data_IF_303365267675
#
_entry.id   IF_303365267675
#
_cell.length_a   1.000
_cell.length_b   1.000
_cell.length_c   1.000
_cell.angle_alpha   90.00
_cell.angle_beta   90.00
_cell.angle_gamma   90.00
#
_symmetry.space_group_name_H-M   'P 1'
#
loop_
_entity.id
_entity.type
_entity.pdbx_description
1 polymer ?
#
# COMPACT_ATOMS: atom_id res chain seq x y z
N UNK A 1 -2.13 -30.32 -38.57
CA UNK A 1 -3.69 -31.20 -37.63
C UNK A 1 -3.12 -29.77 -36.42
N UNK A 2 -3.88 -28.77 -36.43
CA UNK A 2 -3.58 -27.12 -35.80
C UNK A 2 -4.46 -28.14 -34.24
N UNK A 3 -4.10 -27.73 -32.85
CA UNK A 3 -4.83 -28.22 -31.55
C UNK A 3 -4.85 -27.05 -30.87
N UNK A 4 -5.97 -26.61 -31.33
CA UNK A 4 -6.26 -25.04 -30.02
C UNK A 4 -6.01 -25.29 -28.58
N UNK A 5 -5.01 -25.15 -27.95
CA UNK A 5 -5.26 -25.10 -26.76
C UNK A 5 -5.96 -24.06 -26.08
N UNK A 6 -6.67 -24.83 -25.23
CA UNK A 6 -7.96 -23.40 -24.53
C UNK A 6 -7.15 -22.42 -23.35
N UNK A 7 -7.46 -21.20 -23.51
CA UNK A 7 -6.74 -20.42 -22.65
C UNK A 7 -7.66 -20.95 -21.01
N UNK A 8 -6.53 -20.76 -20.11
CA UNK A 8 -7.30 -20.82 -18.60
C UNK A 8 -8.16 -19.64 -18.11
N UNK A 9 -9.78 -20.11 -17.64
CA UNK A 9 -10.58 -19.06 -17.38
C UNK A 9 -9.82 -17.89 -16.59
N UNK A 10 -9.89 -16.84 -17.19
CA UNK A 10 -10.43 -15.30 -15.94
C UNK A 10 -11.23 -15.04 -15.55
N UNK A 11 -11.71 -15.87 -14.38
CA UNK A 11 -12.36 -16.12 -13.08
C UNK A 11 -12.10 -16.08 -11.83
N UNK A 12 -10.84 -15.57 -11.34
CA UNK A 12 -10.59 -14.55 -10.19
C UNK A 12 -10.26 -13.18 -10.12
N UNK A 13 -11.37 -12.63 -10.75
CA UNK A 13 -11.81 -11.18 -10.38
C UNK A 13 -12.82 -11.30 -9.27
N UNK A 14 -12.61 -11.74 -7.82
CA UNK A 14 -13.40 -11.73 -6.78
C UNK A 14 -13.29 -10.21 -6.49
N UNK A 15 -14.20 -9.33 -6.38
CA UNK A 15 -14.56 -8.09 -5.88
C UNK A 15 -14.69 -7.94 -4.61
N UNK A 16 -13.04 -7.78 -4.31
CA UNK A 16 -13.77 -6.72 -2.78
C UNK A 16 -14.15 -5.34 -2.34
N UNK A 17 -15.08 -5.17 -2.90
CA UNK A 17 -16.56 -4.06 -2.42
C UNK A 17 -16.61 -4.09 -1.22
N UNK A 18 -16.12 -2.95 -0.56
CA UNK A 18 -16.13 -2.20 0.80
C UNK A 18 -17.45 -2.29 1.08
N UNK A 19 -18.25 -3.32 1.91
CA UNK A 19 -19.51 -3.29 2.75
C UNK A 19 -19.19 -2.71 3.95
N UNK A 20 -19.81 -1.07 3.52
CA UNK A 20 -19.74 -0.55 5.02
C UNK A 20 -21.20 -0.29 5.10
N UNK A 21 -21.84 -0.05 6.30
CA UNK A 21 -23.12 -0.87 6.90
C UNK A 21 -24.01 0.75 6.62
N UNK A 22 -25.05 0.18 5.72
CA UNK A 22 -26.21 1.13 5.37
C UNK A 22 -26.71 1.15 6.77
N UNK A 23 -27.20 2.61 7.23
CA UNK A 23 -28.24 2.41 8.20
C UNK A 23 -29.40 2.96 7.45
N UNK A 24 -30.32 2.32 7.41
CA UNK A 24 -31.58 2.25 7.00
C UNK A 24 -32.35 3.03 7.99
N UNK A 25 -33.42 4.36 7.40
CA UNK A 25 -34.22 5.10 8.27
C UNK A 25 -35.37 4.27 8.82
N UNK A 26 -35.72 3.99 10.34
CA UNK A 26 -37.01 3.66 10.75
C UNK A 26 -38.10 5.20 10.57
N UNK A 27 -39.44 4.93 9.67
CA UNK A 27 -40.16 5.94 9.64
C UNK A 27 -40.91 4.68 10.40
N UNK A 28 -41.85 5.64 11.74
CA UNK A 28 -42.72 5.60 12.51
C UNK A 28 -43.36 7.05 12.50
N UNK A 29 -44.75 6.86 11.68
CA UNK A 29 -45.65 8.34 12.56
C UNK A 29 -46.54 7.41 13.47
N UNK A 30 -46.83 8.72 14.50
CA UNK A 30 -47.74 8.42 15.28
C UNK A 30 -48.53 9.87 15.98
N UNK A 31 -49.42 10.10 15.37
CA UNK A 31 -50.28 11.78 15.55
C UNK A 31 -50.72 11.66 16.17
N UNK A 32 -50.75 12.25 17.58
CA UNK A 32 -51.55 12.25 18.70
C UNK A 32 -51.88 13.99 18.99
N UNK A 33 -52.97 14.46 20.01
CA UNK A 33 -53.60 15.78 19.15
C UNK A 33 -53.28 17.35 20.44
N UNK A 34 -53.53 18.05 19.93
CA UNK A 34 -53.38 19.02 20.42
C UNK A 34 -54.37 19.71 21.23
N UNK A 35 -53.46 20.38 22.67
CA UNK A 35 -53.76 21.01 23.53
C UNK A 35 -53.06 22.66 23.42
N UNK A 36 -54.09 23.34 23.37
CA UNK A 36 -54.73 25.34 23.58
C UNK A 36 -53.59 25.62 24.06
N UNK A 37 -53.15 26.72 23.49
CA UNK A 37 -52.38 28.28 23.95
C UNK A 37 -52.56 28.53 25.15
N UNK A 38 -51.24 29.04 25.85
CA UNK A 38 -50.18 29.55 26.72
C UNK A 38 -49.57 30.40 26.43
N UNK A 39 -49.09 31.93 26.67
CA UNK A 39 -48.63 33.61 26.24
C UNK A 39 -47.20 33.42 26.53
N UNK A 40 -46.86 34.24 26.10
CA UNK A 40 -45.00 34.27 25.32
C UNK A 40 -44.33 34.54 26.42
N UNK A 41 -43.37 33.17 26.18
CA UNK A 41 -42.06 33.48 27.13
C UNK A 41 -41.34 33.55 25.75
N UNK A 42 -40.41 34.45 26.02
CA UNK A 42 -38.82 34.95 25.83
C UNK A 42 -38.33 33.94 24.65
N UNK A 43 -37.95 34.38 23.69
CA UNK A 43 -36.46 34.09 22.77
C UNK A 43 -36.03 32.96 22.01
N UNK A 44 -35.88 32.59 20.88
CA UNK A 44 -36.33 31.36 20.16
C UNK A 44 -34.45 30.47 21.39
N UNK A 45 -35.33 29.22 21.56
CA UNK A 45 -34.26 28.22 22.30
C UNK A 45 -33.45 27.82 21.48
N UNK A 46 -31.79 28.51 21.77
CA UNK A 46 -30.72 28.18 21.24
C UNK A 46 -30.82 26.91 21.19
N UNK A 47 -30.56 26.47 19.62
CA UNK A 47 -30.26 25.05 19.19
C UNK A 47 -29.14 24.41 20.27
N UNK A 48 -29.34 23.07 20.79
CA UNK A 48 -28.47 22.37 21.34
C UNK A 48 -27.08 22.34 20.89
N UNK A 49 -26.44 22.77 21.49
CA UNK A 49 -24.76 22.86 21.11
C UNK A 49 -24.94 21.17 21.14
N UNK A 50 -24.68 20.12 19.95
CA UNK A 50 -23.82 19.01 20.00
C UNK A 50 -22.80 18.47 20.66
N UNK A 51 -22.57 17.66 21.31
CA UNK A 51 -20.97 17.23 22.07
C UNK A 51 -20.22 18.20 21.44
N UNK A 52 -19.13 18.43 22.30
CA UNK A 52 -17.94 19.65 21.97
C UNK A 52 -16.99 18.57 21.42
N UNK A 53 -16.75 18.23 20.68
CA UNK A 53 -15.65 17.90 19.72
C UNK A 53 -14.13 17.73 20.92
N UNK A 54 -13.22 16.72 20.86
CA UNK A 54 -11.98 17.37 21.36
C UNK A 54 -11.21 17.99 20.63
N UNK A 55 -9.74 18.25 21.04
CA UNK A 55 -8.77 18.60 20.28
C UNK A 55 -8.03 17.80 19.55
N UNK A 56 -7.78 16.04 19.72
CA UNK A 56 -7.25 15.13 19.67
C UNK A 56 -8.68 15.08 18.26
N UNK A 57 -9.87 14.69 18.30
CA UNK A 57 -11.01 13.85 17.26
C UNK A 57 -10.87 15.20 16.58
N UNK A 58 -10.78 16.57 16.98
CA UNK A 58 -10.98 17.26 14.93
C UNK A 58 -9.51 17.22 14.61
N UNK A 59 -8.29 17.00 14.95
CA UNK A 59 -6.70 17.04 14.75
C UNK A 59 -6.88 15.64 13.69
N UNK A 60 -7.65 14.72 14.38
CA UNK A 60 -7.83 13.36 13.93
C UNK A 60 -8.48 13.80 12.09
N UNK A 61 -9.49 14.21 12.35
CA UNK A 61 -11.07 14.70 11.53
C UNK A 61 -10.30 15.23 10.21
N UNK A 62 -9.75 16.25 10.77
CA UNK A 62 -9.29 16.92 10.04
C UNK A 62 -7.96 16.28 8.91
N UNK A 63 -6.85 16.02 9.75
CA UNK A 63 -5.94 14.96 9.42
C UNK A 63 -6.47 14.27 8.45
N UNK A 64 -7.16 13.09 8.55
CA UNK A 64 -7.70 11.92 7.69
C UNK A 64 -8.13 12.00 6.58
N UNK A 65 -8.88 13.59 6.55
CA UNK A 65 -9.88 14.34 5.59
C UNK A 65 -8.44 14.43 4.48
N UNK A 66 -7.75 14.96 5.25
CA UNK A 66 -6.45 16.07 4.07
C UNK A 66 -5.89 14.56 3.56
N UNK A 67 -5.58 13.59 3.84
CA UNK A 67 -4.80 12.22 3.58
C UNK A 67 -5.65 11.99 2.31
N UNK A 68 -7.08 11.68 2.93
CA UNK A 68 -8.13 11.03 1.47
C UNK A 68 -8.18 11.92 0.46
N UNK A 69 -7.72 13.56 0.67
CA UNK A 69 -7.68 13.99 -0.75
C UNK A 69 -6.75 14.22 -1.07
N UNK A 70 -5.71 13.82 -0.41
CA UNK A 70 -4.08 13.34 -0.74
C UNK A 70 -3.99 11.96 -1.72
N UNK A 71 -4.70 11.10 -1.53
CA UNK A 71 -5.21 9.94 -2.17
C UNK A 71 -5.65 9.78 -3.28
N UNK A 72 -7.23 10.94 -3.42
CA UNK A 72 -7.84 10.91 -4.70
C UNK A 72 -6.80 11.93 -5.74
N UNK A 73 -6.21 12.93 -5.51
CA UNK A 73 -5.47 13.92 -6.14
C UNK A 73 -4.32 14.19 -6.55
N UNK A 74 -3.67 12.75 -5.97
CA UNK A 74 -2.10 12.60 -6.44
C UNK A 74 -1.17 13.47 -5.97
N UNK A 75 0.01 13.64 -5.52
CA UNK A 75 1.15 14.29 -5.46
C UNK A 75 1.56 15.12 -6.65
N UNK A 76 1.29 15.10 -7.87
CA UNK A 76 1.72 15.62 -9.01
C UNK A 76 0.84 16.96 -9.17
N UNK A 77 -0.25 17.45 -8.48
CA UNK A 77 -0.45 19.19 -8.29
C UNK A 77 -0.09 19.84 -7.17
N UNK A 78 1.43 19.03 -6.52
CA UNK A 78 1.78 19.37 -4.98
C UNK A 78 0.75 19.24 -3.68
N UNK A 79 1.34 19.20 -2.70
CA UNK A 79 0.78 18.82 -1.46
C UNK A 79 0.23 20.00 -1.13
N UNK A 80 0.37 21.22 -1.66
CA UNK A 80 -0.26 22.74 -1.47
C UNK A 80 -1.46 22.93 -2.02
N UNK A 81 -1.78 22.39 -2.54
CA UNK A 81 -3.23 21.83 -2.88
C UNK A 81 -4.33 21.42 -1.88
N UNK A 82 -4.09 20.89 -0.95
CA UNK A 82 -4.56 20.56 0.34
C UNK A 82 -4.46 21.65 1.42
N UNK A 83 -5.54 22.23 1.13
CA UNK A 83 -5.46 23.34 2.34
C UNK A 83 -7.11 23.01 3.09
N UNK A 84 -6.15 23.70 4.22
CA UNK A 84 -7.69 23.78 5.17
C UNK A 84 -9.23 23.90 4.80
N UNK A 85 -8.86 25.44 3.98
CA UNK A 85 -10.18 25.92 3.34
C UNK A 85 -10.99 24.71 2.78
N UNK A 86 -9.88 23.80 1.54
CA UNK A 86 -11.03 22.46 0.91
C UNK A 86 -11.46 21.33 2.08
N UNK A 87 -10.39 20.93 2.93
CA UNK A 87 -10.65 20.22 3.87
C UNK A 87 -12.09 20.24 4.86
N UNK A 88 -12.11 22.07 5.16
CA UNK A 88 -13.18 22.13 5.83
C UNK A 88 -14.62 22.18 4.96
N UNK A 89 -14.17 22.69 3.60
CA UNK A 89 -15.62 22.40 2.78
C UNK A 89 -16.12 20.77 2.45
N UNK A 90 -15.20 20.09 2.28
CA UNK A 90 -15.53 18.47 2.30
C UNK A 90 -16.39 17.83 4.02
N UNK A 91 -15.67 18.33 4.78
CA UNK A 91 -16.25 17.95 5.79
C UNK A 91 -17.75 18.77 6.37
N UNK A 92 -17.77 20.35 5.76
CA UNK A 92 -19.52 20.68 5.93
C UNK A 92 -20.09 19.78 4.84
N UNK A 93 -19.69 19.24 3.55
CA UNK A 93 -20.87 18.36 3.13
C UNK A 93 -20.89 16.92 3.62
N UNK A 94 -20.04 17.03 4.12
CA UNK A 94 -20.18 15.45 5.37
C UNK A 94 -20.79 15.85 6.94
N UNK A 95 -21.54 17.23 6.94
CA UNK A 95 -22.09 18.24 8.01
C UNK A 95 -21.46 18.05 9.56
N UNK A 96 -20.29 18.60 8.65
CA UNK A 96 -18.78 18.61 9.78
C UNK A 96 -18.77 20.38 9.97
N UNK A 97 -19.04 21.52 10.63
CA UNK A 97 -18.93 23.00 10.18
C UNK A 97 -17.75 22.85 11.47
N UNK A 98 -16.58 23.70 10.70
CA UNK A 98 -15.21 23.76 11.53
C UNK A 98 -14.56 25.44 10.77
N UNK A 99 -14.03 25.64 11.73
CA UNK A 99 -13.16 26.94 11.05
C UNK A 99 -12.11 27.13 11.57
N UNK A 100 -11.61 28.05 10.58
CA UNK A 100 -10.26 28.29 10.43
C UNK A 100 -9.23 28.62 12.34
N UNK A 101 -10.14 29.51 12.82
CA UNK A 101 -10.00 29.85 14.41
C UNK A 101 -10.15 28.87 15.63
N UNK A 102 -11.07 27.73 14.88
CA UNK A 102 -10.76 26.62 15.45
C UNK A 102 -9.42 25.59 15.66
N UNK A 103 -9.02 25.53 14.25
CA UNK A 103 -7.85 24.99 14.12
C UNK A 103 -6.38 25.51 13.84
N UNK A 104 -6.17 26.33 13.51
CA UNK A 104 -4.97 27.71 13.27
C UNK A 104 -4.65 27.64 14.85
N UNK A 105 -3.50 27.77 15.08
CA UNK A 105 -3.11 28.06 16.69
C UNK A 105 -3.66 27.18 17.55
N UNK A 106 -4.06 26.39 17.04
CA UNK A 106 -4.52 25.75 18.02
C UNK A 106 -4.27 24.14 18.23
N UNK A 107 -4.49 23.76 16.66
CA UNK A 107 -3.99 22.17 16.09
C UNK A 107 -2.68 22.33 15.35
N UNK A 108 -2.41 23.15 14.21
CA UNK A 108 -1.62 23.67 13.91
C UNK A 108 -1.20 24.95 13.82
N UNK A 109 0.37 25.38 13.57
CA UNK A 109 0.32 26.55 13.80
C UNK A 109 0.01 27.45 12.34
N UNK A 110 0.03 26.92 11.25
CA UNK A 110 -0.15 27.51 10.01
C UNK A 110 -0.35 25.98 9.20
N UNK A 111 -1.17 26.80 7.81
CA UNK A 111 -1.09 25.95 6.55
C UNK A 111 0.01 24.77 6.57
N UNK A 112 1.38 25.24 6.37
CA UNK A 112 2.18 24.33 6.07
C UNK A 112 2.36 23.13 7.05
N UNK A 113 2.27 23.74 8.52
CA UNK A 113 1.87 22.67 9.69
C UNK A 113 1.31 21.26 9.51
N UNK A 114 0.34 21.74 8.76
CA UNK A 114 -1.19 20.90 8.80
C UNK A 114 -0.52 20.13 7.17
N UNK A 115 -0.33 20.58 6.29
CA UNK A 115 0.33 19.84 4.71
C UNK A 115 1.80 19.06 5.41
N UNK A 116 2.41 19.40 6.11
CA UNK A 116 3.69 18.38 6.56
C UNK A 116 2.74 17.57 7.54
N UNK A 117 1.85 17.42 8.49
CA UNK A 117 1.34 16.44 8.83
C UNK A 117 0.54 15.36 8.15
N UNK A 118 0.03 15.89 7.03
CA UNK A 118 -0.75 15.37 5.97
C UNK A 118 0.08 13.83 5.28
N UNK A 119 0.97 14.73 5.11
CA UNK A 119 2.63 14.13 4.19
C UNK A 119 3.07 12.95 5.12
N UNK A 120 3.56 13.38 6.22
CA UNK A 120 3.97 12.87 7.21
C UNK A 120 2.93 11.14 7.91
N UNK A 121 1.86 11.63 7.78
CA UNK A 121 0.45 10.82 7.74
C UNK A 121 0.68 9.43 6.50
N UNK A 122 0.51 10.35 5.84
CA UNK A 122 0.89 9.65 4.41
C UNK A 122 1.83 8.10 4.46
N UNK A 123 2.83 9.31 4.82
CA UNK A 123 4.67 8.30 4.69
C UNK A 123 4.15 7.34 5.57
N UNK A 124 3.16 7.31 7.05
CA UNK A 124 3.47 6.39 7.58
C UNK A 124 1.93 5.05 7.48
N UNK A 125 1.56 5.36 6.68
CA UNK A 125 0.43 4.52 6.46
C UNK A 125 0.79 2.96 5.43
N UNK A 126 -0.54 2.67 6.18
CA UNK A 126 -0.60 0.97 5.96
C UNK A 126 0.45 0.14 4.69
N UNK A 127 1.21 -0.55 5.42
CA UNK A 127 1.94 -1.24 4.54
C UNK A 127 1.67 -2.99 4.67
N UNK A 128 0.27 -3.17 6.32
CA UNK A 128 0.37 -4.52 6.34
C UNK A 128 -0.37 -4.94 5.25
N UNK A 129 -1.06 -4.39 5.01
CA UNK A 129 -2.03 -5.22 3.92
C UNK A 129 -1.49 -5.90 2.56
N UNK A 130 -0.63 -5.22 2.50
CA UNK A 130 0.08 -5.63 0.82
C UNK A 130 1.07 -6.88 0.80
N UNK A 131 1.80 -7.49 2.75
CA UNK A 131 2.56 -8.53 2.94
C UNK A 131 1.41 -9.87 3.15
N UNK A 132 0.08 -9.63 3.48
CA UNK A 132 -0.85 -10.60 3.73
C UNK A 132 -1.47 -11.44 2.27
N UNK A 133 -1.83 -10.45 1.34
CA UNK A 133 -2.35 -10.80 0.17
C UNK A 133 -1.23 -11.69 -0.88
N UNK A 134 0.15 -10.71 -0.38
CA UNK A 134 1.55 -11.78 -1.05
C UNK A 134 2.15 -13.19 -0.32
N UNK A 135 1.51 -13.63 0.62
CA UNK A 135 1.73 -14.84 1.56
C UNK A 135 0.46 -16.00 1.14
N UNK A 136 -0.60 -15.47 0.80
CA UNK A 136 -1.95 -16.36 0.53
C UNK A 136 -1.91 -16.99 -1.47
N UNK A 137 -0.56 -16.59 -1.88
CA UNK A 137 -0.56 -16.57 -3.01
C UNK A 137 0.76 -17.73 -3.27
N UNK A 138 1.21 -17.66 -2.22
CA UNK A 138 2.74 -19.07 -2.08
C UNK A 138 2.48 -19.81 -1.68
N UNK A 139 1.78 -20.55 -1.08
CA UNK A 139 1.29 -21.67 -0.74
C UNK A 139 0.61 -22.83 -1.35
N UNK A 140 -0.01 -22.08 -2.32
CA UNK A 140 -0.43 -23.45 -3.96
C UNK A 140 0.67 -23.73 -4.60
N UNK A 141 1.75 -22.06 -4.93
CA UNK A 141 2.91 -22.88 -5.79
C UNK A 141 3.79 -23.12 -5.25
N UNK A 142 3.71 -23.14 -3.76
CA UNK A 142 4.96 -24.18 -3.44
C UNK A 142 4.64 -25.79 -2.95
N UNK A 143 3.57 -26.27 -3.22
CA UNK A 143 3.09 -27.46 -2.83
C UNK A 143 2.92 -28.00 -4.44
N UNK A 144 3.42 -27.24 -5.46
CA UNK A 144 3.57 -27.62 -7.32
C UNK A 144 5.26 -28.11 -7.00
N UNK A 145 5.71 -27.32 -6.84
CA UNK A 145 7.25 -27.19 -6.74
C UNK A 145 7.72 -28.60 -6.45
N UNK A 146 9.25 -29.77 -7.42
CA UNK A 146 9.57 -30.46 -6.90
C UNK A 146 10.72 -29.81 -6.39
N UNK A 147 10.94 -29.96 -4.99
CA UNK A 147 12.04 -29.53 -4.38
C UNK A 147 12.94 -30.90 -3.85
N UNK A 148 12.20 -32.22 -4.37
CA UNK A 148 13.22 -33.40 -3.82
C UNK A 148 14.46 -33.51 -4.36
N UNK A 149 15.14 -32.72 -6.02
CA UNK A 149 16.04 -32.39 -6.21
C UNK A 149 16.86 -31.01 -6.78
N UNK A 150 18.09 -30.95 -6.83
CA UNK A 150 18.62 -29.68 -7.01
C UNK A 150 18.22 -28.86 -8.11
N UNK A 151 17.70 -29.62 -9.11
CA UNK A 151 17.45 -28.94 -10.26
C UNK A 151 15.76 -28.44 -10.27
N UNK A 152 15.16 -29.27 -9.00
CA UNK A 152 13.77 -29.03 -9.12
C UNK A 152 13.77 -28.01 -8.55
N UNK A 153 14.71 -27.25 -7.56
CA UNK A 153 14.57 -26.04 -6.46
C UNK A 153 15.26 -25.14 -7.08
N UNK A 154 15.76 -25.19 -7.86
CA UNK A 154 16.15 -23.95 -9.02
C UNK A 154 15.45 -23.66 -10.14
N UNK A 155 14.36 -24.49 -10.30
CA UNK A 155 13.31 -23.79 -11.03
C UNK A 155 12.01 -23.89 -10.65
N UNK A 156 12.07 -24.16 -8.96
CA UNK A 156 10.87 -23.61 -8.26
C UNK A 156 11.69 -22.13 -7.99
N UNK A 157 12.96 -21.76 -8.20
CA UNK A 157 12.92 -20.10 -7.79
C UNK A 157 12.84 -19.48 -9.07
N UNK A 158 13.02 -19.68 -9.92
CA UNK A 158 12.82 -19.18 -11.28
C UNK A 158 11.13 -19.07 -11.29
N UNK A 159 10.27 -19.94 -11.39
CA UNK A 159 8.97 -19.86 -11.18
C UNK A 159 8.51 -18.66 -10.31
N UNK A 160 9.06 -18.92 -8.77
CA UNK A 160 8.65 -18.06 -7.82
C UNK A 160 9.29 -16.63 -8.46
N UNK A 161 10.64 -16.55 -8.71
CA UNK A 161 10.62 -15.03 -9.47
C UNK A 161 10.05 -14.48 -10.49
N UNK A 162 9.38 -15.39 -11.21
CA UNK A 162 8.71 -14.72 -12.75
C UNK A 162 6.92 -14.32 -12.25
N UNK A 163 6.45 -15.27 -11.37
CA UNK A 163 5.43 -15.16 -10.85
C UNK A 163 5.34 -13.72 -9.54
N UNK A 164 6.32 -13.84 -8.86
CA UNK A 164 6.50 -12.25 -7.52
C UNK A 164 6.61 -11.40 -8.73
N UNK A 165 7.72 -11.41 -9.58
CA UNK A 165 8.00 -10.32 -10.59
C UNK A 165 6.97 -9.85 -11.39
N UNK A 166 5.58 -10.37 -11.63
CA UNK A 166 4.69 -10.04 -12.57
C UNK A 166 3.50 -9.24 -11.08
N UNK A 167 3.54 -9.83 -10.38
CA UNK A 167 2.19 -10.05 -9.27
C UNK A 167 2.74 -8.39 -8.63
N UNK A 168 3.95 -8.74 -8.33
CA UNK A 168 4.20 -7.39 -7.27
C UNK A 168 4.80 -5.78 -7.85
N UNK A 169 4.63 -6.52 -9.23
CA UNK A 169 4.85 -4.95 -10.54
C UNK A 169 3.60 -4.60 -10.42
N UNK A 170 2.20 -5.45 -10.86
CA UNK A 170 1.42 -4.83 -10.77
C UNK A 170 0.57 -4.44 -9.87
N UNK A 171 0.88 -5.17 -8.41
CA UNK A 171 0.31 -4.55 -6.98
C UNK A 171 0.90 -3.23 -6.52
N UNK A 172 2.08 -3.38 -7.19
CA UNK A 172 2.92 -1.54 -7.08
C UNK A 172 2.34 -0.64 -7.93
N UNK A 173 2.17 -0.75 -9.24
CA UNK A 173 1.63 0.09 -10.09
C UNK A 173 0.40 0.35 -10.70
N UNK A 174 -0.53 -0.37 -10.04
CA UNK A 174 -2.01 -0.05 -9.74
C UNK A 174 -2.06 0.51 -8.36
N UNK A 175 -1.48 0.69 -7.63
CA UNK A 175 -2.17 0.83 -6.73
C UNK A 175 -1.89 2.34 -6.20
N UNK A 176 -3.18 2.51 -6.27
CA UNK A 176 -3.45 4.52 -5.91
C UNK A 176 -2.42 5.36 -4.94
N UNK A 177 -1.50 4.38 -4.22
CA UNK A 177 -0.59 5.12 -3.09
C UNK A 177 0.44 4.83 -4.01
N UNK A 178 1.02 4.41 -5.00
CA UNK A 178 2.20 4.52 -5.52
C UNK A 178 2.54 5.90 -5.84
N UNK A 179 2.26 7.01 -6.74
CA UNK A 179 2.22 8.09 -7.43
C UNK A 179 2.77 9.20 -5.95
N UNK A 180 1.63 9.11 -4.81
CA UNK A 180 2.07 9.42 -4.03
C UNK A 180 3.48 9.31 -2.91
N UNK A 181 3.96 7.62 -2.98
CA UNK A 181 5.12 7.37 -2.55
C UNK A 181 6.10 8.03 -3.18
N UNK A 182 6.42 7.57 -4.57
CA UNK A 182 7.07 8.56 -5.27
C UNK A 182 7.25 10.26 -5.08
N UNK A 183 6.41 10.83 -4.94
CA UNK A 183 6.43 12.09 -5.23
C UNK A 183 6.71 12.67 -3.07
N UNK A 184 6.63 11.97 -2.58
CA UNK A 184 6.96 11.94 -1.04
C UNK A 184 8.68 11.81 -0.99
N UNK A 185 8.83 10.39 -1.64
CA UNK A 185 10.70 9.95 -1.82
C UNK A 185 10.92 11.19 -2.31
N UNK A 186 10.50 12.12 -3.65
CA UNK A 186 11.08 13.05 -4.30
C UNK A 186 11.20 14.43 -3.21
N UNK A 187 10.41 14.59 -2.27
CA UNK A 187 10.45 15.67 -1.41
C UNK A 187 11.59 15.37 -0.49
N UNK A 188 11.85 14.07 0.30
CA UNK A 188 12.66 13.72 1.05
C UNK A 188 14.00 13.20 0.34
N UNK A 189 14.44 13.13 -0.99
CA UNK A 189 15.05 13.43 -1.74
C UNK A 189 15.87 15.23 -1.77
N UNK A 190 14.79 15.60 -2.03
CA UNK A 190 15.46 16.54 -2.39
C UNK A 190 16.50 17.90 -1.84
N UNK A 191 16.50 17.02 -0.58
CA UNK A 191 17.66 17.48 1.02
C UNK A 191 17.17 18.81 1.46
N UNK A 192 15.49 18.95 1.37
CA UNK A 192 15.32 20.56 2.05
C UNK A 192 15.52 20.56 3.87
N UNK A 193 15.93 21.35 3.88
CA UNK A 193 16.61 21.76 5.41
C UNK A 193 15.58 21.81 6.53
N UNK A 194 14.22 22.06 6.22
CA UNK A 194 13.14 22.36 7.23
C UNK A 194 12.84 21.22 8.16
N UNK A 195 12.07 21.62 9.52
CA UNK A 195 11.47 20.90 10.08
C UNK A 195 10.58 19.64 9.74
N UNK A 196 9.76 20.50 8.65
CA UNK A 196 8.93 19.33 8.18
C UNK A 196 9.60 18.05 7.17
N UNK A 197 10.83 18.54 6.28
CA UNK A 197 11.77 17.75 5.84
C UNK A 197 12.03 16.66 6.64
N UNK A 198 12.70 16.75 7.82
CA UNK A 198 13.68 16.21 8.72
C UNK A 198 12.43 15.20 9.20
N UNK A 199 11.13 15.61 9.77
CA UNK A 199 9.60 14.80 9.80
C UNK A 199 9.15 13.67 9.07
N UNK A 200 9.37 14.40 8.00
CA UNK A 200 8.83 13.34 6.68
C UNK A 200 9.73 12.58 6.01
N UNK A 201 10.80 12.46 6.29
CA UNK A 201 12.48 11.82 6.16
C UNK A 201 11.96 10.75 7.38
N UNK A 202 11.98 11.30 8.58
CA UNK A 202 11.69 10.17 9.64
C UNK A 202 10.70 8.94 9.35
N UNK A 203 9.35 9.78 8.83
CA UNK A 203 8.31 8.44 8.69
C UNK A 203 8.74 7.64 8.00
N UNK A 204 9.34 8.27 6.90
CA UNK A 204 9.70 7.02 5.38
C UNK A 204 10.83 6.33 6.29
N UNK A 205 11.34 6.31 6.86
CA UNK A 205 12.54 5.32 7.02
C UNK A 205 11.98 4.50 8.29
N UNK A 206 10.94 5.09 9.31
CA UNK A 206 10.30 3.86 10.23
C UNK A 206 9.46 3.14 9.18
N UNK A 207 8.45 3.85 8.33
CA UNK A 207 7.72 3.00 6.85
C UNK A 207 8.30 1.80 6.26
N UNK A 208 9.89 2.28 5.94
CA UNK A 208 10.68 1.27 5.25
C UNK A 208 11.27 0.24 6.19
N UNK A 209 11.35 0.38 7.72
CA UNK A 209 12.42 -0.67 8.66
C UNK A 209 10.97 -1.79 8.90
N UNK A 210 9.55 -0.91 9.15
CA UNK A 210 8.58 -1.77 9.35
C UNK A 210 8.33 -2.74 7.83
N UNK A 211 8.07 -2.30 7.14
CA UNK A 211 7.67 -3.28 5.75
C UNK A 211 9.28 -4.05 5.17
N UNK A 212 10.22 -3.49 5.66
CA UNK A 212 11.18 -4.28 5.72
C UNK A 212 11.50 -5.52 6.38
N UNK A 213 10.72 -5.51 7.92
CA UNK A 213 10.73 -5.65 8.46
C UNK A 213 10.20 -7.45 8.62
N UNK A 214 8.72 -6.71 7.85
CA UNK A 214 7.30 -7.74 7.17
C UNK A 214 8.19 -8.90 6.10
N UNK A 215 8.71 -8.28 5.09
CA UNK A 215 9.42 -9.20 3.95
C UNK A 215 10.57 -9.48 4.54
N UNK A 216 11.47 -9.58 5.58
CA UNK A 216 12.37 -10.49 5.95
C UNK A 216 11.57 -12.13 6.49
N UNK A 217 10.66 -11.49 7.53
CA UNK A 217 9.55 -13.25 7.77
C UNK A 217 9.33 -13.57 6.35
N UNK A 218 8.66 -13.09 5.58
CA UNK A 218 8.36 -14.12 4.09
C UNK A 218 9.64 -14.93 3.44
N UNK A 219 10.74 -13.92 2.92
CA UNK A 219 11.99 -14.01 2.00
C UNK A 219 12.55 -14.93 3.46
N UNK A 220 13.03 -15.19 4.63
CA UNK A 220 13.44 -16.04 5.56
C UNK A 220 12.59 -17.40 5.55
N UNK A 221 11.23 -17.71 5.52
CA UNK A 221 10.35 -18.84 5.45
C UNK A 221 10.55 -19.32 3.88
N UNK A 222 10.42 -18.64 2.66
CA UNK A 222 10.68 -18.77 1.12
C UNK A 222 12.58 -19.45 1.17
N UNK A 223 13.05 -18.82 1.94
CA UNK A 223 14.55 -19.47 1.83
C UNK A 223 14.21 -20.75 2.35
N UNK A 224 14.36 -21.09 3.85
CA UNK A 224 14.31 -21.91 4.65
C UNK A 224 13.23 -23.50 3.66
N UNK A 225 11.75 -23.65 3.12
CA UNK A 225 11.17 -24.11 2.43
C UNK A 225 11.79 -24.44 0.54
N UNK A 226 12.86 -23.59 0.46
CA UNK A 226 13.10 -24.06 -0.61
C UNK A 226 14.91 -24.60 -0.70
N UNK A 227 14.95 -25.12 0.53
CA UNK A 227 16.20 -25.62 1.02
C UNK A 227 17.57 -24.60 0.43
N UNK A 228 17.32 -23.50 0.58
CA UNK A 228 18.51 -22.14 0.69
C UNK A 228 19.28 -21.85 1.45
N UNK A 229 20.36 -21.56 1.21
CA UNK A 229 21.12 -20.55 2.69
C UNK A 229 21.77 -19.26 2.41
N UNK A 230 21.72 -18.37 3.09
CA UNK A 230 22.16 -17.21 2.88
C UNK A 230 23.66 -17.22 2.64
N UNK A 231 24.42 -16.44 1.60
CA UNK A 231 25.87 -16.72 1.39
C UNK A 231 26.20 -15.51 2.32
N UNK A 232 27.55 -16.23 3.20
CA UNK A 232 28.47 -15.37 4.06
C UNK A 232 28.99 -14.52 3.22
N UNK A 233 29.18 -13.43 3.33
CA UNK A 233 28.61 -12.30 5.23
C UNK A 233 27.79 -11.74 4.66
N UNK A 234 26.92 -12.26 3.64
CA UNK A 234 25.12 -11.14 3.18
C UNK A 234 24.16 -11.67 3.85
N UNK A 235 23.61 -10.50 4.30
CA UNK A 235 22.03 -10.90 5.24
C UNK A 235 20.93 -10.87 5.12
N UNK A 236 20.41 -11.20 5.12
CA UNK A 236 18.60 -10.98 4.39
C UNK A 236 18.00 -9.74 4.86
N UNK A 237 18.40 -9.09 5.36
CA UNK A 237 18.08 -7.93 5.10
C UNK A 237 18.83 -7.17 4.28
N UNK A 238 20.10 -7.48 4.26
CA UNK A 238 20.27 -6.32 2.72
C UNK A 238 19.82 -7.04 1.86
N UNK A 239 19.21 -7.92 1.45
CA UNK A 239 18.66 -9.03 0.24
C UNK A 239 17.19 -8.15 -0.05
N UNK A 240 16.62 -7.94 1.49
CA UNK A 240 14.87 -7.45 1.49
C UNK A 240 14.92 -6.03 0.84
N UNK A 241 16.09 -5.04 1.11
CA UNK A 241 16.86 -4.00 0.70
C UNK A 241 17.01 -3.60 -0.47
N UNK A 242 17.68 -5.05 -0.99
CA UNK A 242 18.09 -4.62 -2.43
C UNK A 242 16.82 -4.98 -3.59
N UNK A 243 15.94 -6.21 -3.07
CA UNK A 243 14.91 -6.36 -3.89
C UNK A 243 13.64 -4.87 -3.84
N UNK A 244 13.52 -4.58 -2.50
CA UNK A 244 12.75 -3.05 -2.33
C UNK A 244 13.20 -2.50 -3.50
N UNK A 245 14.37 -2.31 -3.52
CA UNK A 245 14.63 -0.96 -4.37
C UNK A 245 14.57 -1.30 -5.76
N UNK A 246 14.45 -2.10 -6.43
CA UNK A 246 14.74 -3.22 -7.55
C UNK A 246 13.51 -3.37 -7.96
N UNK A 247 12.43 -3.62 -7.34
CA UNK A 247 10.84 -3.63 -7.72
C UNK A 247 10.18 -1.84 -7.31
N UNK A 248 10.84 -1.10 -6.70
CA UNK A 248 10.52 0.18 -7.13
C UNK A 248 11.35 0.85 -8.04
N UNK A 249 12.47 0.26 -8.43
CA UNK A 249 13.17 1.26 -9.74
C UNK A 249 12.19 0.83 -11.39
N UNK A 250 11.89 -0.96 -11.08
CA UNK A 250 11.09 -1.33 -11.89
C UNK A 250 9.57 -0.40 -12.64
N UNK A 251 8.94 -0.23 -11.24
CA UNK A 251 7.88 0.20 -11.30
C UNK A 251 7.57 1.57 -11.56
N UNK A 252 8.90 2.80 -11.11
CA UNK A 252 9.02 3.83 -11.77
C UNK A 252 9.63 3.64 -13.47
N UNK A 253 10.07 2.89 -13.59
CA UNK A 253 10.07 3.09 -15.21
C UNK A 253 9.12 2.30 -16.24
N UNK A 254 8.25 1.52 -15.41
CA UNK A 254 6.72 0.65 -16.17
C UNK A 254 5.69 2.02 -16.20
N UNK A 255 5.88 2.92 -15.55
CA UNK A 255 4.94 4.34 -15.75
C UNK A 255 5.54 5.13 -17.20
N UNK A 256 6.68 4.87 -17.41
CA UNK A 256 7.30 5.96 -18.45
C UNK A 256 7.50 4.55 -19.41
N UNK A 257 8.07 3.43 -20.03
CA UNK A 257 8.55 2.79 -20.63
C UNK A 257 8.37 1.42 -20.37
N UNK A 258 6.47 1.20 -20.52
CA UNK A 258 5.86 -0.40 -19.72
C UNK A 258 6.65 -1.31 -20.67
N UNK A 259 6.80 -1.18 -22.16
CA UNK A 259 7.16 -2.37 -23.20
C UNK A 259 8.66 -2.77 -22.55
N UNK A 260 9.42 -1.89 -22.05
CA UNK A 260 10.78 -2.02 -21.28
C UNK A 260 10.85 -2.96 -20.15
N UNK A 261 9.70 -2.72 -19.66
CA UNK A 261 9.78 -3.49 -18.57
C UNK A 261 9.13 -4.63 -18.38
N UNK A 262 7.89 -5.42 -19.15
CA UNK A 262 7.26 -6.14 -19.27
C UNK A 262 7.38 -6.86 -20.80
N UNK A 263 6.97 -8.42 -20.57
CA UNK A 263 6.81 -9.35 -21.43
C UNK A 263 7.89 -9.48 -21.93
N UNK A 264 8.79 -9.93 -21.72
CA UNK A 264 10.73 -10.11 -21.78
C UNK A 264 10.83 -11.42 -22.39
N UNK A 265 10.64 -11.99 -23.21
CA UNK A 265 10.60 -13.24 -23.42
C UNK A 265 12.07 -14.31 -23.17
N UNK A 266 11.74 -15.12 -22.68
CA UNK A 266 12.88 -15.69 -22.04
C UNK A 266 12.83 -17.13 -21.51
N UNK A 267 13.65 -18.22 -22.53
CA UNK A 267 13.87 -19.25 -22.57
C UNK A 267 13.88 -20.11 -20.82
N UNK A 268 13.00 -20.29 -20.15
CA UNK A 268 13.36 -20.32 -19.15
C UNK A 268 12.11 -21.81 -18.76
N UNK A 269 10.96 -22.24 -19.56
CA UNK A 269 10.12 -23.80 -19.65
C UNK A 269 11.33 -24.82 -19.41
N UNK A 270 10.51 -25.81 -19.09
CA UNK A 270 11.72 -26.88 -18.67
C UNK A 270 12.38 -27.63 -20.19
N UNK A 271 11.49 -27.15 -21.18
CA UNK A 271 12.05 -27.46 -22.44
C UNK A 271 12.94 -26.40 -23.40
N UNK A 272 13.15 -25.40 -22.47
CA UNK A 272 13.53 -24.42 -22.93
C UNK A 272 12.42 -23.43 -24.24
N UNK A 273 11.01 -23.70 -23.75
CA UNK A 273 10.17 -22.58 -23.79
C UNK A 273 10.23 -21.25 -23.51
N UNK A 274 10.35 -20.32 -24.58
CA UNK A 274 9.76 -18.48 -24.31
C UNK A 274 8.56 -18.66 -23.18
N UNK A 275 8.73 -17.88 -22.02
CA UNK A 275 8.23 -17.88 -20.85
C UNK A 275 8.23 -15.88 -21.17
N UNK A 276 7.17 -15.42 -20.67
CA UNK A 276 7.04 -13.97 -20.62
C UNK A 276 7.56 -14.05 -19.08
N UNK A 277 8.34 -12.66 -19.23
CA UNK A 277 8.83 -12.43 -17.97
C UNK A 277 8.77 -11.00 -17.60
N UNK A 278 8.90 -10.45 -16.53
CA UNK A 278 9.04 -8.67 -16.45
C UNK A 278 10.73 -8.54 -15.81
N UNK A 279 11.25 -7.23 -16.42
CA UNK A 279 12.50 -7.01 -15.46
C UNK A 279 12.80 -7.17 -14.44
N UNK A 280 11.52 -6.67 -13.39
CA UNK A 280 12.08 -7.22 -12.01
C UNK A 280 12.00 -8.51 -11.77
N UNK A 281 11.20 -9.45 -12.38
CA UNK A 281 11.60 -10.71 -11.97
C UNK A 281 13.06 -11.52 -12.86
N UNK A 282 13.09 -11.07 -13.87
CA UNK A 282 14.81 -11.23 -14.42
C UNK A 282 15.48 -11.11 -12.99
N UNK A 283 15.49 -9.58 -12.59
CA UNK A 283 16.77 -8.98 -12.02
C UNK A 283 16.79 -9.59 -10.13
N UNK A 284 14.78 -10.04 -10.12
CA UNK A 284 14.85 -10.45 -8.85
C UNK A 284 15.44 -12.16 -8.74
N UNK A 285 15.47 -12.91 -9.57
CA UNK A 285 16.33 -13.88 -9.74
C UNK A 285 17.88 -14.04 -9.77
N UNK A 286 18.41 -12.73 -10.68
CA UNK A 286 19.70 -12.66 -10.61
C UNK A 286 19.63 -12.48 -9.16
N UNK A 287 19.39 -10.98 -8.48
CA UNK A 287 19.76 -10.74 -7.42
C UNK A 287 19.53 -12.42 -5.88
N UNK A 288 18.69 -12.58 -6.13
CA UNK A 288 18.47 -13.87 -5.31
C UNK A 288 19.87 -14.72 -5.66
N UNK A 289 20.22 -15.52 -6.55
CA UNK A 289 21.28 -16.04 -6.77
C UNK A 289 22.25 -15.30 -5.89
N UNK A 290 22.79 -14.34 -5.93
CA UNK A 290 23.86 -13.72 -5.30
C UNK A 290 23.94 -13.75 -3.95
N UNK A 291 22.54 -13.40 -3.36
CA UNK A 291 22.36 -13.57 -1.75
C UNK A 291 22.23 -15.16 -1.38
N UNK A 292 21.59 -16.19 -2.23
CA UNK A 292 21.90 -17.55 -1.40
C UNK A 292 22.33 -18.45 -2.10
N UNK A 293 22.64 -19.77 -1.76
CA UNK A 293 23.11 -20.73 -2.16
C UNK A 293 22.39 -22.00 -2.03
N UNK A 294 22.34 -23.04 -2.99
CA UNK A 294 21.73 -24.23 -2.46
C UNK A 294 22.27 -25.15 -0.85
N UNK A 295 21.32 -25.38 -0.26
CA UNK A 295 21.85 -26.44 0.61
C UNK A 295 22.19 -28.10 0.07
N UNK A 296 23.60 -28.56 0.28
CA UNK A 296 23.71 -29.82 -0.25
C UNK A 296 22.89 -30.66 0.41
N UNK A 297 22.30 -32.06 -0.50
CA UNK A 297 21.62 -32.97 0.91
C UNK A 297 20.45 -32.33 1.58
N UNK A 298 19.76 -30.85 1.02
CA UNK A 298 18.71 -31.10 1.72
C UNK A 298 16.86 -32.14 1.85
N UNK A 299 16.98 -31.99 3.05
CA UNK A 299 15.52 -32.73 2.36
C UNK A 299 14.11 -31.76 2.75
N UNK A 300 12.86 -31.88 2.10
CA UNK A 300 11.73 -31.17 2.59
C UNK A 300 11.40 -31.72 3.40
N UNK A 301 10.59 -30.42 4.48
CA UNK A 301 10.13 -30.30 5.49
C UNK A 301 8.95 -32.20 5.41
N UNK A 302 9.03 -32.63 6.41
CA UNK A 302 8.25 -33.99 6.48
C UNK A 302 6.84 -33.02 6.87
N UNK A 303 5.55 -33.13 5.74
CA UNK A 303 4.13 -32.24 5.95
C UNK A 303 3.74 -32.53 7.06
#
# INVERSE_FOLDING_TARGET
MAGTLASPDRNLQGSLANSLPVISPSTDGTFGPVPSRAEPATGPPGRPRGPRRSKDAIRTLVLDTGVEMLREEGLGSGAERITLTRVFCRLEDRGVRLTHASVLGRIWSDQRAFQSDVITAVARGDSSDEVESTTEGFGSLFAAMDLSSAAGRRQGVSDLCRMVGEISLDELTDSASWPIWVGIWAIAASGGSGETSAATRSAITASYENLTTSYMGLYGWAIDHLGLRLRHPLTLRQMTIAISALVEGCALRDQVDRDSVRRIPRPTGVHGELEEWTLFGIGLEALVWQFVELIPRWKPPSG
#
